data_IF_305814428737
#
_entry.id   IF_305814428737
#
_cell.length_a   1.000
_cell.length_b   1.000
_cell.length_c   1.000
_cell.angle_alpha   90.00
_cell.angle_beta   90.00
_cell.angle_gamma   90.00
#
_symmetry.space_group_name_H-M   'P 1'
#
loop_
_entity.id
_entity.type
_entity.pdbx_description
1 polymer ?
#
# COMPACT_ATOMS: atom_id res chain seq x y z
N UNK A 1 -17.66 -42.19 -10.30
CA UNK A 1 -16.95 -41.23 -8.78
C UNK A 1 -15.61 -40.18 -9.71
N UNK A 2 -15.19 -40.91 -11.04
CA UNK A 2 -14.37 -40.52 -11.75
C UNK A 2 -14.63 -39.35 -12.20
N UNK A 3 -15.77 -38.90 -12.96
CA UNK A 3 -16.33 -37.39 -13.25
C UNK A 3 -15.96 -35.96 -12.51
N UNK A 4 -16.11 -36.51 -11.28
CA UNK A 4 -16.44 -35.46 -10.01
C UNK A 4 -14.65 -34.93 -9.83
N UNK A 5 -13.79 -35.69 -9.71
CA UNK A 5 -12.45 -35.71 -9.95
C UNK A 5 -12.02 -34.63 -10.91
N UNK A 6 -12.40 -34.85 -11.97
CA UNK A 6 -11.27 -34.43 -13.45
C UNK A 6 -12.33 -33.09 -13.18
N UNK A 7 -13.55 -32.99 -13.17
CA UNK A 7 -14.44 -31.73 -12.64
C UNK A 7 -13.83 -30.77 -11.90
N UNK A 8 -13.30 -30.91 -10.45
CA UNK A 8 -12.95 -30.47 -9.40
C UNK A 8 -10.80 -30.06 -10.24
N UNK A 9 -10.56 -30.75 -10.53
CA UNK A 9 -8.99 -30.83 -11.15
C UNK A 9 -8.88 -29.82 -12.50
N UNK A 10 -9.89 -29.59 -13.17
CA UNK A 10 -10.02 -28.60 -14.02
C UNK A 10 -10.40 -27.38 -13.78
N UNK A 11 -11.19 -27.24 -12.53
CA UNK A 11 -11.81 -26.07 -11.87
C UNK A 11 -10.56 -25.46 -11.37
N UNK A 12 -9.57 -26.40 -10.87
CA UNK A 12 -8.39 -25.88 -9.88
C UNK A 12 -7.39 -25.12 -10.81
N UNK A 13 -7.56 -25.53 -11.69
CA UNK A 13 -6.45 -25.17 -13.08
C UNK A 13 -7.01 -24.33 -13.39
N UNK A 14 -8.25 -23.88 -13.93
CA UNK A 14 -8.29 -22.92 -14.34
C UNK A 14 -8.28 -21.31 -13.47
N UNK A 15 -8.94 -21.67 -11.72
CA UNK A 15 -8.78 -21.08 -10.84
C UNK A 15 -6.86 -20.28 -10.67
N UNK A 16 -6.24 -21.04 -10.51
CA UNK A 16 -4.78 -20.84 -10.68
C UNK A 16 -4.05 -20.37 -11.74
N UNK A 17 -4.87 -20.09 -13.22
CA UNK A 17 -4.30 -20.07 -14.60
C UNK A 17 -5.08 -18.45 -14.46
N UNK A 18 -6.08 -17.89 -13.95
CA UNK A 18 -6.86 -16.89 -13.72
C UNK A 18 -6.19 -16.03 -12.73
N UNK A 19 -5.92 -16.29 -11.86
CA UNK A 19 -5.08 -16.14 -10.45
C UNK A 19 -3.68 -15.92 -11.16
N UNK A 20 -2.95 -16.56 -11.95
CA UNK A 20 -1.62 -16.02 -12.37
C UNK A 20 -2.06 -14.75 -13.60
N UNK A 21 -3.13 -15.03 -14.00
CA UNK A 21 -3.32 -13.43 -15.39
C UNK A 21 -3.55 -12.66 -14.73
N UNK A 22 -4.51 -12.33 -13.21
CA UNK A 22 -4.31 -11.05 -12.64
C UNK A 22 -3.28 -10.67 -12.22
N UNK A 23 -2.11 -11.67 -11.34
CA UNK A 23 -0.99 -11.16 -11.14
C UNK A 23 -0.52 -9.86 -12.16
N UNK A 24 -0.33 -11.09 -13.05
CA UNK A 24 0.64 -10.16 -14.40
C UNK A 24 -0.36 -8.84 -15.19
N UNK A 25 -1.76 -8.78 -14.75
CA UNK A 25 -2.70 -7.42 -15.45
C UNK A 25 -1.77 -6.56 -14.34
N UNK A 26 -1.86 -6.76 -13.25
CA UNK A 26 -1.63 -5.66 -12.08
C UNK A 26 -0.25 -5.38 -11.89
N UNK A 27 0.38 -6.03 -12.05
CA UNK A 27 2.21 -5.85 -11.78
C UNK A 27 2.35 -5.13 -13.33
N UNK A 28 1.55 -5.27 -14.60
CA UNK A 28 2.06 -4.77 -15.98
C UNK A 28 1.52 -3.26 -15.95
N UNK A 29 0.34 -3.21 -14.82
CA UNK A 29 -0.14 -1.70 -14.11
C UNK A 29 0.42 -0.80 -13.65
N UNK A 30 1.08 -1.55 -13.26
CA UNK A 30 1.85 -0.33 -11.51
C UNK A 30 3.42 -0.25 -12.37
N UNK A 31 3.57 -1.07 -13.28
CA UNK A 31 4.57 -0.79 -14.30
C UNK A 31 4.26 0.32 -15.18
N UNK A 32 3.53 0.07 -15.92
CA UNK A 32 3.29 0.94 -17.19
C UNK A 32 2.45 2.28 -16.49
N UNK A 33 1.46 2.64 -15.42
CA UNK A 33 1.30 3.47 -14.41
C UNK A 33 2.49 4.91 -14.01
N UNK A 34 3.36 3.80 -13.27
CA UNK A 34 4.61 4.35 -12.96
C UNK A 34 5.55 5.02 -14.11
N UNK A 35 6.21 4.50 -14.84
CA UNK A 35 6.56 4.87 -16.30
C UNK A 35 6.30 5.67 -16.92
N UNK A 36 4.53 5.91 -17.45
CA UNK A 36 4.18 6.53 -18.56
C UNK A 36 3.43 7.28 -18.04
N UNK A 37 2.67 7.36 -16.52
CA UNK A 37 1.48 8.00 -15.95
C UNK A 37 0.07 7.50 -16.29
N UNK A 38 -0.92 7.87 -15.27
CA UNK A 38 -2.29 7.55 -15.51
C UNK A 38 -2.71 8.05 -17.03
N UNK A 39 -2.44 9.04 -17.56
CA UNK A 39 -3.50 9.31 -18.70
C UNK A 39 -2.52 8.95 -19.89
N UNK A 40 -1.24 8.37 -19.86
CA UNK A 40 -1.11 8.32 -21.00
C UNK A 40 -0.70 6.65 -21.20
N UNK A 41 -1.56 5.57 -20.08
CA UNK A 41 -1.35 4.13 -20.01
C UNK A 41 -2.59 3.98 -20.39
N UNK A 42 -2.70 2.95 -21.45
CA UNK A 42 -3.99 2.46 -22.02
C UNK A 42 -4.32 0.62 -21.29
N UNK A 43 -5.88 0.49 -21.69
CA UNK A 43 -6.01 -0.85 -21.13
C UNK A 43 -5.49 -2.32 -22.07
N UNK A 44 -4.84 -1.47 -23.85
CA UNK A 44 -4.46 -2.11 -24.69
C UNK A 44 -3.21 -2.49 -24.45
N UNK A 45 -1.91 -1.12 -23.53
CA UNK A 45 -1.32 -1.59 -23.29
C UNK A 45 -0.84 -2.71 -22.42
N UNK A 46 -1.41 -2.37 -21.26
CA UNK A 46 -1.53 -2.93 -19.92
C UNK A 46 -1.83 -4.68 -20.78
N UNK A 47 -2.90 -4.87 -21.94
CA UNK A 47 -3.29 -6.37 -22.30
C UNK A 47 -2.03 -6.77 -22.58
N UNK A 48 -1.54 -5.80 -23.53
CA UNK A 48 -0.36 -6.65 -24.38
C UNK A 48 0.91 -6.54 -23.69
N UNK A 49 1.51 -5.91 -22.44
CA UNK A 49 2.49 -6.00 -21.47
C UNK A 49 2.38 -7.18 -20.66
N UNK A 50 0.53 -7.58 -20.34
CA UNK A 50 0.32 -8.96 -19.48
C UNK A 50 0.61 -9.83 -20.46
N UNK A 51 0.15 -10.16 -21.50
CA UNK A 51 0.49 -11.19 -22.42
C UNK A 51 -1.09 -11.60 -22.60
N UNK A 52 -2.17 -10.73 -22.63
CA UNK A 52 -3.49 -11.50 -22.17
C UNK A 52 -4.94 -10.24 -23.06
N UNK A 53 -5.90 -10.66 -23.47
CA UNK A 53 -6.72 -9.45 -23.91
C UNK A 53 -7.33 -8.94 -23.16
N UNK A 54 -7.97 -7.69 -23.78
CA UNK A 54 -8.29 -6.40 -23.31
C UNK A 54 -9.56 -7.08 -22.50
N UNK A 55 -10.05 -7.89 -23.24
CA UNK A 55 -11.03 -8.76 -22.58
C UNK A 55 -11.09 -9.01 -21.16
N UNK A 56 -9.53 -10.18 -20.99
CA UNK A 56 -9.42 -10.36 -19.69
C UNK A 56 -9.29 -9.73 -18.74
N UNK A 57 -8.23 -8.38 -19.21
CA UNK A 57 -8.25 -7.61 -18.45
C UNK A 57 -9.49 -7.00 -17.63
N UNK A 58 -10.31 -6.64 -18.40
CA UNK A 58 -11.34 -5.83 -18.00
C UNK A 58 -12.24 -6.99 -16.90
N UNK A 59 -12.49 -8.40 -17.18
CA UNK A 59 -13.07 -9.36 -16.39
C UNK A 59 -12.04 -9.66 -15.29
N UNK A 60 -10.92 -9.29 -15.44
CA UNK A 60 -9.83 -9.67 -13.95
C UNK A 60 -9.94 -8.43 -12.93
N UNK A 61 -10.23 -7.20 -13.42
CA UNK A 61 -9.26 -6.29 -12.73
C UNK A 61 -10.37 -4.99 -13.09
N UNK A 62 -11.26 -5.26 -13.61
CA UNK A 62 -12.19 -3.78 -14.25
C UNK A 62 -11.81 -2.85 -14.75
N UNK A 63 -12.23 -1.55 -15.23
CA UNK A 63 -12.12 -0.53 -15.28
C UNK A 63 -11.04 0.23 -15.04
N UNK A 64 -9.76 1.02 -15.92
CA UNK A 64 -8.29 1.96 -15.56
C UNK A 64 -8.12 2.06 -14.53
N UNK A 65 -9.48 2.91 -13.81
CA UNK A 65 -9.54 3.16 -12.32
C UNK A 65 -9.49 2.33 -11.23
N UNK A 66 -9.32 1.26 -11.42
CA UNK A 66 -10.22 -0.15 -10.42
C UNK A 66 -8.76 -0.85 -10.89
N UNK A 67 -8.32 -0.85 -12.46
CA UNK A 67 -6.43 -1.36 -12.30
C UNK A 67 -5.65 -0.33 -11.27
N UNK A 68 -5.44 0.70 -11.31
CA UNK A 68 -4.92 1.53 -10.31
C UNK A 68 -5.12 1.13 -9.16
N UNK A 69 -6.26 1.41 -8.87
CA UNK A 69 -6.26 0.57 -7.34
C UNK A 69 -5.79 -0.65 -7.11
N UNK A 70 -5.74 -1.39 -7.34
CA UNK A 70 -5.09 -3.10 -7.40
C UNK A 70 -3.44 -2.86 -7.45
N UNK A 71 -3.36 -2.20 -8.70
CA UNK A 71 -1.92 -1.70 -8.48
C UNK A 71 -1.06 -1.44 -7.09
N UNK A 72 -2.02 -0.32 -7.11
CA UNK A 72 -1.70 0.51 -5.28
C UNK A 72 -1.53 -0.08 -4.35
N UNK A 73 -2.52 -1.49 -4.06
CA UNK A 73 -2.21 -2.41 -3.16
C UNK A 73 -2.04 -3.10 -3.27
N UNK A 74 -1.49 -3.99 -4.28
CA UNK A 74 -0.35 -4.77 -4.49
C UNK A 74 0.90 -4.54 -4.50
N UNK A 75 1.22 -2.97 -4.71
CA UNK A 75 2.36 -2.63 -4.31
C UNK A 75 2.60 -1.93 -3.18
N UNK A 76 1.61 -1.63 -2.28
CA UNK A 76 1.67 -1.41 -0.86
C UNK A 76 1.61 -2.62 0.00
N UNK A 77 1.17 -3.61 -0.14
CA UNK A 77 1.17 -4.71 0.46
C UNK A 77 2.93 -5.64 -0.05
N UNK A 78 3.32 -5.27 -0.65
CA UNK A 78 4.48 -5.69 -2.03
C UNK A 78 4.68 -7.52 -1.99
N UNK A 79 3.03 -7.77 -2.50
CA UNK A 79 2.63 -9.18 -2.71
C UNK A 79 1.27 -9.38 -3.09
N UNK A 80 0.52 -10.27 -3.29
CA UNK A 80 -0.69 -10.62 -4.43
C UNK A 80 -1.49 -11.15 -3.31
N UNK A 81 -1.00 -11.13 -2.36
CA UNK A 81 -1.42 -12.33 -1.18
C UNK A 81 -2.82 -12.07 -0.38
N UNK A 82 -3.92 -11.79 -0.37
CA UNK A 82 -5.14 -11.39 0.01
C UNK A 82 -5.41 -11.38 1.39
N UNK A 83 -4.15 -10.55 2.42
CA UNK A 83 -4.13 -10.85 4.09
C UNK A 83 -4.34 -9.35 4.39
N UNK A 84 -5.14 -9.08 5.09
CA UNK A 84 -5.75 -7.33 5.79
C UNK A 84 -4.63 -6.91 5.91
N UNK A 85 -4.05 -5.90 5.53
CA UNK A 85 -2.62 -5.60 6.63
C UNK A 85 -2.42 -5.60 8.07
N UNK A 86 -3.62 -5.46 8.51
CA UNK A 86 -3.68 -5.89 9.95
C UNK A 86 -2.94 -7.36 10.74
N UNK A 87 -3.23 -7.92 9.88
CA UNK A 87 -2.73 -9.44 9.49
C UNK A 87 -1.39 -10.08 9.51
N UNK A 88 -1.19 -9.17 8.30
CA UNK A 88 0.43 -9.12 7.98
C UNK A 88 1.26 -9.45 9.46
N UNK A 89 2.50 -10.74 9.39
CA UNK A 89 3.90 -10.50 9.90
C UNK A 89 4.27 -9.54 10.75
N UNK A 90 4.39 -7.99 9.90
CA UNK A 90 4.78 -6.79 10.25
C UNK A 90 3.92 -6.54 11.87
N UNK A 91 2.42 -6.23 11.34
CA UNK A 91 1.48 -5.93 12.42
C UNK A 91 1.26 -6.86 13.30
N UNK A 92 1.58 -8.04 13.46
CA UNK A 92 1.36 -8.92 14.74
C UNK A 92 2.64 -8.69 15.47
N UNK A 93 4.03 -8.69 14.55
CA UNK A 93 5.24 -8.10 15.34
C UNK A 93 5.26 -7.30 15.73
N UNK A 94 4.32 -6.04 15.25
CA UNK A 94 4.05 -4.44 16.34
C UNK A 94 3.25 -4.66 17.51
N UNK A 95 2.61 -5.40 17.29
CA UNK A 95 1.32 -6.32 18.54
C UNK A 95 2.39 -6.75 19.61
N UNK A 96 2.98 -7.60 19.19
CA UNK A 96 4.02 -8.74 19.97
C UNK A 96 4.63 -7.65 21.17
N UNK A 97 5.44 -6.64 20.77
CA UNK A 97 6.73 -5.79 21.27
C UNK A 97 6.23 -5.05 22.30
N UNK A 98 6.64 -5.44 23.50
CA UNK A 98 6.23 -4.79 24.69
C UNK A 98 6.40 -3.20 24.89
N UNK A 99 7.46 -2.90 24.29
CA UNK A 99 8.13 -1.48 24.20
C UNK A 99 7.47 -0.51 23.60
N UNK A 100 7.00 0.90 23.62
CA UNK A 100 6.49 1.68 22.70
C UNK A 100 7.66 2.07 21.89
N UNK A 101 8.85 2.56 22.69
CA UNK A 101 9.91 2.68 21.82
C UNK A 101 10.36 2.00 21.10
N UNK A 102 10.37 0.76 21.07
CA UNK A 102 10.49 -0.18 19.92
C UNK A 102 10.31 -0.05 19.06
N UNK A 103 8.41 -0.50 19.49
CA UNK A 103 7.40 -0.55 18.59
C UNK A 103 7.16 0.22 17.22
N UNK A 104 7.76 1.51 17.56
CA UNK A 104 7.82 2.96 16.65
C UNK A 104 9.07 3.26 15.77
N UNK A 105 10.14 2.41 16.40
CA UNK A 105 10.83 2.13 15.83
C UNK A 105 10.69 0.98 14.73
N UNK A 106 9.96 -0.15 14.74
CA UNK A 106 10.26 -1.28 14.10
C UNK A 106 8.95 -0.52 13.21
N UNK A 107 7.93 0.01 13.69
CA UNK A 107 7.01 1.07 12.54
C UNK A 107 7.74 1.86 11.89
N UNK A 108 8.21 2.67 12.11
CA UNK A 108 9.32 3.58 10.96
C UNK A 108 10.05 2.35 9.85
N UNK A 109 10.71 1.59 10.16
CA UNK A 109 11.06 0.50 9.27
C UNK A 109 9.84 -0.07 7.95
N UNK A 110 9.47 -0.79 8.68
CA UNK A 110 8.16 -1.41 8.23
C UNK A 110 7.53 0.02 6.95
N UNK A 111 7.25 1.36 7.58
CA UNK A 111 6.98 2.54 6.90
C UNK A 111 8.03 3.18 5.54
N UNK A 112 8.99 3.06 6.25
CA UNK A 112 10.07 3.08 4.87
C UNK A 112 10.00 1.92 4.11
N UNK A 113 10.47 1.09 4.27
CA UNK A 113 10.01 -0.25 3.13
C UNK A 113 8.73 -0.20 2.31
N UNK A 114 7.55 0.26 2.70
CA UNK A 114 6.30 0.75 1.98
C UNK A 114 6.40 1.83 1.60
N UNK A 115 6.65 2.93 1.60
CA UNK A 115 7.28 4.41 0.86
C UNK A 115 8.11 3.99 -0.05
N UNK A 116 9.08 3.53 0.02
CA UNK A 116 9.85 3.06 -1.17
C UNK A 116 9.22 2.23 -2.04
N UNK A 117 8.26 1.52 -1.74
CA UNK A 117 7.52 0.92 -2.89
C UNK A 117 6.29 1.80 -3.44
N UNK A 118 5.30 2.28 -2.81
CA UNK A 118 4.42 2.74 -3.17
C UNK A 118 4.77 4.47 -3.38
N UNK A 119 5.50 5.28 -3.17
CA UNK A 119 5.78 6.33 -3.66
C UNK A 119 5.66 6.99 -5.33
N UNK A 120 6.38 6.03 -6.34
CA UNK A 120 6.30 6.24 -7.42
C UNK A 120 4.66 6.67 -7.52
N UNK A 121 3.86 5.48 -7.23
CA UNK A 121 2.54 5.24 -8.14
C UNK A 121 1.70 6.14 -6.84
N UNK A 122 1.95 6.83 -6.18
CA UNK A 122 1.41 7.43 -4.80
C UNK A 122 1.18 8.82 -5.51
N UNK A 123 2.34 9.12 -6.30
CA UNK A 123 2.62 11.00 -7.17
C UNK A 123 1.90 10.63 -8.66
N UNK A 124 1.86 9.42 -8.89
CA UNK A 124 0.65 8.83 -10.32
C UNK A 124 -0.39 9.01 -9.77
N UNK A 125 -1.11 8.52 -9.09
CA UNK A 125 -2.42 8.92 -8.29
C UNK A 125 -2.74 10.33 -8.11
N UNK A 126 -2.00 11.22 -7.05
CA UNK A 126 -2.09 12.45 -6.91
C UNK A 126 -2.48 13.18 -8.15
N UNK A 127 -1.23 13.08 -8.86
CA UNK A 127 -1.59 14.10 -10.06
C UNK A 127 -2.65 13.57 -11.12
N UNK A 128 -3.05 12.66 -11.09
CA UNK A 128 -4.40 12.21 -11.92
C UNK A 128 -5.28 12.91 -11.48
N UNK A 129 -5.20 12.78 -10.05
CA UNK A 129 -6.75 12.98 -9.21
C UNK A 129 -7.18 14.40 -9.60
N UNK A 130 -6.53 15.21 -9.98
CA UNK A 130 -6.72 16.72 -10.26
C UNK A 130 -7.59 16.84 -12.11
N UNK A 131 -7.44 15.68 -12.62
CA UNK A 131 -7.93 15.43 -13.74
C UNK A 131 -9.33 14.54 -13.98
N UNK A 132 -9.39 13.65 -13.31
CA UNK A 132 -9.98 12.34 -13.22
C UNK A 132 -11.12 12.23 -11.69
N UNK A 133 -12.32 12.46 -12.09
CA UNK A 133 -13.02 12.01 -10.90
C UNK A 133 -12.88 10.75 -9.99
N UNK A 134 -12.70 10.10 -10.90
CA UNK A 134 -12.56 8.29 -10.30
C UNK A 134 -11.60 8.38 -9.67
N UNK A 135 -10.06 8.45 -10.28
CA UNK A 135 -9.08 8.91 -9.36
C UNK A 135 -9.23 9.95 -8.13
N UNK A 136 -9.85 11.03 -8.30
CA UNK A 136 -9.86 11.52 -7.11
C UNK A 136 -10.81 11.21 -5.82
N UNK A 137 -11.68 10.01 -6.21
CA UNK A 137 -12.53 9.00 -5.48
C UNK A 137 -11.74 8.20 -4.79
N UNK A 138 -10.73 7.62 -5.82
CA UNK A 138 -9.61 6.52 -5.29
C UNK A 138 -8.96 7.44 -4.54
N UNK A 139 -8.54 8.30 -4.36
CA UNK A 139 -7.33 9.26 -4.00
C UNK A 139 -7.70 9.39 -2.52
N UNK A 140 -8.96 9.50 -2.49
CA UNK A 140 -10.02 9.80 -1.10
C UNK A 140 -9.97 9.27 -0.22
N UNK A 141 -10.62 7.83 -0.50
CA UNK A 141 -10.55 6.50 -0.12
C UNK A 141 -9.37 5.93 0.45
N UNK A 142 -8.31 5.93 -0.39
CA UNK A 142 -6.92 5.89 -0.16
C UNK A 142 -6.38 6.83 1.35
N UNK A 143 -6.71 7.83 1.38
CA UNK A 143 -6.12 9.19 2.27
C UNK A 143 -7.13 8.59 3.55
N UNK A 144 -8.36 7.95 3.40
CA UNK A 144 -9.19 7.95 4.58
C UNK A 144 -8.72 6.35 5.09
N UNK A 145 -8.29 5.07 4.46
CA UNK A 145 -7.72 4.10 4.41
C UNK A 145 -6.35 4.14 5.14
N UNK A 146 -5.21 5.27 5.28
CA UNK A 146 -4.18 5.83 5.37
C UNK A 146 -4.03 6.47 6.83
N UNK A 147 -5.09 7.02 6.86
CA UNK A 147 -5.84 7.77 8.49
C UNK A 147 -5.95 6.45 8.89
N UNK A 148 -7.05 5.65 8.94
CA UNK A 148 -7.66 4.77 9.89
C UNK A 148 -6.18 4.05 10.15
N UNK A 149 -5.31 3.46 9.47
CA UNK A 149 -4.07 2.57 9.78
C UNK A 149 -3.34 3.51 11.09
N UNK A 150 -3.33 5.07 10.84
CA UNK A 150 -2.34 5.07 11.81
C UNK A 150 -3.35 5.29 12.98
N UNK A 151 -4.50 5.42 13.26
CA UNK A 151 -5.19 5.30 14.21
C UNK A 151 -5.28 3.79 14.82
N UNK A 152 -5.01 2.93 14.33
CA UNK A 152 -4.90 1.62 14.79
C UNK A 152 -3.37 1.88 15.37
N UNK A 153 -2.32 2.39 14.61
CA UNK A 153 -0.83 2.39 15.16
C UNK A 153 -0.77 2.94 16.67
N UNK A 154 -1.71 4.30 16.49
CA UNK A 154 -2.00 4.77 18.20
C UNK A 154 -2.81 4.18 18.96
N UNK A 155 -3.87 3.29 18.22
CA UNK A 155 -4.53 2.27 19.81
C UNK A 155 -3.67 1.43 20.14
N UNK A 156 -2.86 0.90 19.09
CA UNK A 156 -1.94 -0.33 19.55
C UNK A 156 -0.77 0.58 20.53
N UNK A 157 -0.17 1.15 19.93
CA UNK A 157 0.59 2.44 21.19
C UNK A 157 0.29 2.55 22.45
N UNK A 158 -1.09 3.07 22.35
CA UNK A 158 -1.68 3.57 23.71
C UNK A 158 -2.20 2.43 24.86
N UNK A 159 -2.48 1.28 24.51
CA UNK A 159 -2.28 0.03 25.02
C UNK A 159 -0.77 -0.76 25.92
N UNK A 160 0.06 -0.02 24.95
CA UNK A 160 1.33 -0.15 25.94
C UNK A 160 2.10 0.82 26.63
N UNK A 161 2.06 1.78 26.44
CA UNK A 161 2.65 3.19 27.06
C UNK A 161 1.41 4.06 28.42
N UNK A 162 0.57 3.40 27.84
CA UNK A 162 -0.41 4.28 28.89
C UNK A 162 -0.80 5.73 27.90
N UNK A 163 -1.47 7.31 28.71
CA UNK A 163 -1.64 8.07 28.12
C UNK A 163 0.11 8.82 28.59
N UNK A 164 0.77 8.49 27.34
CA UNK A 164 2.60 9.30 27.72
C UNK A 164 2.33 10.39 26.87
N UNK A 165 1.56 10.30 25.64
CA UNK A 165 1.32 12.04 25.21
C UNK A 165 0.62 12.95 25.60
N UNK A 166 0.43 14.21 26.01
CA UNK A 166 -0.26 15.02 25.71
C UNK A 166 -1.50 15.21 24.26
N UNK A 167 -1.17 14.83 23.45
CA UNK A 167 -2.10 14.82 22.18
C UNK A 167 -3.41 13.79 22.22
N UNK A 168 -4.28 14.15 22.55
CA UNK A 168 -5.63 13.17 22.01
C UNK A 168 -5.35 12.33 20.82
N UNK A 169 -5.87 11.14 20.91
CA UNK A 169 -5.70 10.26 19.83
C UNK A 169 -5.97 10.58 18.45
N UNK A 170 -7.12 11.18 18.17
CA UNK A 170 -7.16 11.82 16.91
C UNK A 170 -6.22 12.90 16.27
N UNK A 171 -5.57 13.65 17.56
CA UNK A 171 -4.38 14.68 16.84
C UNK A 171 -2.85 13.32 16.66
N UNK A 172 -2.67 12.50 17.66
CA UNK A 172 -1.88 11.62 17.48
C UNK A 172 -1.94 10.79 16.19
N UNK A 173 -3.03 10.46 16.20
CA UNK A 173 -3.38 9.71 14.62
C UNK A 173 -3.25 10.45 13.35
N UNK A 174 -3.37 12.20 12.91
CA UNK A 174 -2.68 13.24 12.45
C UNK A 174 -1.59 13.17 12.12
N UNK A 175 -0.69 13.21 12.99
CA UNK A 175 0.94 13.40 13.26
C UNK A 175 1.28 11.81 12.57
N UNK A 176 0.88 10.73 12.76
CA UNK A 176 1.39 9.44 12.34
C UNK A 176 0.75 9.44 10.55
N UNK A 177 -0.31 9.68 10.60
CA UNK A 177 -0.83 10.12 8.76
C UNK A 177 0.19 10.97 8.24
N UNK A 178 0.59 11.91 8.93
CA UNK A 178 1.35 12.73 7.78
C UNK A 178 2.98 12.15 7.56
N UNK A 179 3.42 11.46 9.09
CA UNK A 179 5.08 11.48 8.47
C UNK A 179 4.71 9.88 8.20
N UNK A 180 3.63 9.42 7.93
CA UNK A 180 3.45 8.04 7.15
C UNK A 180 3.63 8.39 5.56
N UNK A 181 3.03 10.01 5.25
CA UNK A 181 3.16 10.30 4.12
C UNK A 181 4.81 9.68 2.88
N UNK A 182 4.37 8.47 1.60
CA UNK A 182 5.36 8.43 1.23
C UNK A 182 5.54 9.68 0.46
N UNK A 183 5.41 10.97 0.28
CA UNK A 183 6.00 12.03 -0.43
C UNK A 183 6.66 12.28 0.62
N UNK A 184 6.78 12.64 1.71
CA UNK A 184 8.19 12.18 2.71
C UNK A 184 9.10 11.91 2.70
N UNK A 185 8.84 10.57 2.17
CA UNK A 185 10.13 9.54 1.51
C UNK A 185 10.63 10.19 -0.09
N UNK A 186 9.52 10.33 -0.67
CA UNK A 186 10.23 11.08 -2.18
C UNK A 186 10.94 12.24 -2.17
N UNK A 187 10.42 13.24 -1.23
CA UNK A 187 11.07 14.47 -1.02
C UNK A 187 12.59 14.22 -0.44
N UNK A 188 12.71 13.42 0.32
CA UNK A 188 13.82 13.31 0.99
C UNK A 188 14.57 12.51 0.86
N UNK A 189 14.35 10.98 0.87
CA UNK A 189 15.38 10.57 -0.23
C UNK A 189 15.33 9.84 -1.72
N UNK A 190 14.49 10.44 -2.64
CA UNK A 190 14.41 10.43 -3.85
C UNK A 190 15.12 12.17 -4.57
N UNK A 191 14.36 12.71 -4.35
CA UNK A 191 14.51 14.57 -4.54
C UNK A 191 15.86 15.14 -3.58
N UNK A 192 15.93 15.20 -2.40
CA UNK A 192 17.19 15.17 -1.96
C UNK A 192 18.50 14.17 -2.07
N UNK A 193 18.45 13.00 -1.99
CA UNK A 193 19.21 12.25 -2.06
C UNK A 193 19.72 11.86 -0.44
N UNK A 194 18.56 11.65 0.33
CA UNK A 194 19.17 11.33 1.85
C UNK A 194 19.19 9.98 1.55
N UNK A 195 20.55 8.98 2.73
CA UNK A 195 20.22 7.50 2.81
C UNK A 195 19.34 6.87 2.93
N UNK A 196 18.40 6.11 3.31
CA UNK A 196 17.44 5.59 3.43
C UNK A 196 17.34 5.13 4.98
N UNK A 197 18.69 4.80 5.49
CA UNK A 197 18.37 4.40 7.03
C UNK A 197 18.38 5.87 7.59
N UNK A 198 19.05 7.10 7.41
CA UNK A 198 18.89 8.46 7.80
C UNK A 198 17.55 8.28 7.72
N UNK A 199 16.80 8.28 6.47
CA UNK A 199 15.68 9.00 6.46
C UNK A 199 14.42 7.68 7.53
N UNK A 200 15.05 6.69 7.75
CA UNK A 200 14.21 5.95 8.89
C UNK A 200 14.77 5.92 10.09
N UNK A 201 15.72 6.26 10.43
CA UNK A 201 16.14 6.67 11.88
C UNK A 201 15.52 8.27 12.12
N UNK A 202 15.59 9.41 11.24
CA UNK A 202 14.55 10.69 11.44
C UNK A 202 12.93 10.31 11.72
N UNK A 203 12.44 9.64 10.45
CA UNK A 203 11.39 9.05 10.96
C UNK A 203 10.82 8.77 12.54
N UNK A 204 11.41 6.94 12.60
CA UNK A 204 11.00 6.63 14.21
C UNK A 204 11.99 8.13 15.17
N UNK A 205 12.65 8.58 15.32
CA UNK A 205 12.92 9.97 16.18
C UNK A 205 11.66 10.75 16.16
N UNK A 206 10.80 11.18 15.43
CA UNK A 206 10.16 12.55 14.66
C UNK A 206 8.70 11.75 15.39
N UNK A 207 8.33 10.40 15.58
CA UNK A 207 7.12 9.64 15.98
C UNK A 207 7.60 9.56 17.64
N UNK A 208 8.29 8.86 18.45
CA UNK A 208 9.04 9.29 19.27
C UNK A 208 8.65 10.07 19.73
N UNK A 209 8.94 11.52 19.33
CA UNK A 209 9.16 12.84 19.92
C UNK A 209 7.96 13.19 19.92
N UNK A 210 6.96 13.00 19.44
CA UNK A 210 5.67 13.33 18.94
C UNK A 210 4.31 13.01 19.90
N UNK A 211 5.06 11.37 20.24
CA UNK A 211 3.79 10.24 20.95
C UNK A 211 4.49 9.81 21.98
N UNK A 212 5.50 9.90 22.50
CA UNK A 212 5.87 9.51 23.74
C UNK A 212 6.57 10.18 24.80
N UNK A 213 6.28 12.22 24.19
CA UNK A 213 6.71 12.87 25.34
C UNK A 213 5.10 13.66 26.16
#
# INVERSE_FOLDING_TARGET
MEANVKRAYDNSRRRAAAASARTRIIDAAAALFTERGYGATTIEDIAAAAGVSRATVFASAGAKPALLKAAYDATLAGDHVPVPMSERPEAKAMEAEPDPGRMLDYYAEVATGRARRIAPLQAVIRHAAGADPDVAALWNETEAQRRRGAGIVVARLRRKAGPHSQLPDERAADVVWILNDAALYRSLVTDRGWPEPEYTAWLAHSLRAQLLR
#
